data_IF_447998821086
#
_entry.id   IF_447998821086
#
_cell.length_a   1.000
_cell.length_b   1.000
_cell.length_c   1.000
_cell.angle_alpha   90.00
_cell.angle_beta   90.00
_cell.angle_gamma   90.00
#
_symmetry.space_group_name_H-M   'P 1'
#
loop_
_entity.id
_entity.type
_entity.pdbx_description
1 polymer ?
#
# COMPACT_ATOMS: atom_id res chain seq x y z
N UNK A 1 -4.24 26.51 -10.48
CA UNK A 1 -3.63 25.55 -10.01
C UNK A 1 -2.75 24.40 -11.34
N UNK A 2 -1.59 23.44 -11.20
CA UNK A 2 -1.85 22.19 -11.99
C UNK A 2 -2.08 20.78 -11.10
N UNK A 3 -2.84 20.16 -11.89
CA UNK A 3 -3.21 18.71 -11.39
C UNK A 3 -1.87 18.02 -11.14
N UNK A 4 -1.60 17.52 -10.43
CA UNK A 4 -0.61 16.40 -10.15
C UNK A 4 -1.22 14.95 -9.31
N UNK A 5 -0.78 13.44 -9.70
CA UNK A 5 -0.94 12.77 -7.94
C UNK A 5 0.00 13.03 -7.37
N UNK A 6 -1.26 12.65 -6.31
CA UNK A 6 0.40 12.57 -5.14
C UNK A 6 0.61 11.47 -4.47
N UNK A 7 -0.35 10.55 -4.26
CA UNK A 7 -0.40 9.00 -4.16
C UNK A 7 -0.85 8.13 -4.69
N UNK A 8 0.07 6.96 -5.53
CA UNK A 8 -0.43 5.83 -5.93
C UNK A 8 -0.35 4.84 -4.99
N UNK A 9 -1.31 4.14 -5.08
CA UNK A 9 -1.52 2.60 -4.09
C UNK A 9 -1.51 1.27 -5.33
N UNK A 10 -0.81 0.90 -4.31
CA UNK A 10 -0.56 -0.82 -5.11
C UNK A 10 -1.02 -2.13 -4.30
N UNK A 11 -2.28 -2.84 -5.15
CA UNK A 11 -3.05 -3.71 -4.48
C UNK A 11 -1.88 -4.87 -4.53
N UNK A 12 -1.24 -5.58 -3.45
CA UNK A 12 -0.18 -6.60 -3.46
C UNK A 12 -0.77 -7.60 -2.84
N UNK A 13 0.12 -8.88 -2.93
CA UNK A 13 -0.32 -10.28 -2.40
C UNK A 13 -0.04 -10.56 -1.03
N UNK A 14 1.67 -10.20 -0.85
CA UNK A 14 2.43 -9.99 -0.02
C UNK A 14 3.29 -8.64 0.48
N UNK A 15 2.84 -8.02 1.22
CA UNK A 15 3.87 -6.80 1.60
C UNK A 15 5.35 -6.76 1.78
N UNK A 16 5.53 -8.14 2.41
CA UNK A 16 7.19 -8.46 2.97
C UNK A 16 8.06 -8.58 1.61
N UNK A 17 7.00 -9.07 0.82
CA UNK A 17 8.18 -9.70 -0.34
C UNK A 17 7.82 -8.49 -1.69
N UNK A 18 6.99 -7.25 -1.29
CA UNK A 18 6.29 -6.87 -2.44
C UNK A 18 7.65 -5.68 -1.85
N UNK A 19 7.85 -4.99 -0.57
CA UNK A 19 8.82 -4.38 -0.04
C UNK A 19 10.16 -4.37 -0.39
N UNK A 20 10.46 -5.90 0.08
CA UNK A 20 12.22 -6.40 -0.57
C UNK A 20 12.53 -6.47 -2.00
N UNK A 21 11.01 -6.23 -2.87
CA UNK A 21 11.68 -6.15 -4.29
C UNK A 21 11.46 -4.67 -4.84
N UNK A 22 10.73 -3.43 -4.06
CA UNK A 22 11.17 -1.88 -4.15
C UNK A 22 12.28 -1.51 -3.11
N UNK A 23 12.33 -2.41 -2.17
CA UNK A 23 14.00 -1.82 -1.10
C UNK A 23 14.86 -2.54 -2.60
N UNK A 24 15.02 -3.25 -3.15
CA UNK A 24 16.49 -4.10 -3.88
C UNK A 24 16.36 -2.77 -5.29
N UNK A 25 15.29 -2.40 -5.48
CA UNK A 25 15.39 -1.27 -6.62
C UNK A 25 15.73 0.27 -6.28
N UNK A 26 16.22 0.44 -5.14
CA UNK A 26 16.96 1.39 -4.18
C UNK A 26 15.66 2.04 -3.71
N UNK A 27 14.13 2.24 -3.52
CA UNK A 27 13.64 2.75 -2.95
C UNK A 27 13.50 2.79 -1.47
N UNK A 28 13.73 3.97 -0.40
CA UNK A 28 13.10 3.68 0.77
C UNK A 28 12.37 3.80 1.57
N UNK A 29 12.14 3.01 2.43
CA UNK A 29 11.07 3.10 3.14
C UNK A 29 10.74 2.86 4.76
N UNK A 30 10.52 3.29 5.66
CA UNK A 30 9.99 3.27 6.94
C UNK A 30 10.16 1.17 7.34
N UNK A 31 9.03 0.70 6.09
CA UNK A 31 8.39 -1.17 6.28
C UNK A 31 7.44 -0.77 6.19
N UNK A 32 6.96 -1.85 6.84
CA UNK A 32 5.17 -2.10 7.22
C UNK A 32 5.17 -1.43 8.11
N UNK A 33 3.89 -0.22 8.18
CA UNK A 33 3.46 0.65 9.21
C UNK A 33 2.07 0.44 9.46
N UNK A 34 1.51 1.09 10.89
CA UNK A 34 0.38 0.58 10.90
C UNK A 34 -0.42 -0.72 11.04
N UNK A 35 0.38 -1.62 11.76
CA UNK A 35 0.11 -2.56 11.87
C UNK A 35 -0.18 -2.85 13.41
N UNK A 36 -1.12 -1.71 14.03
CA UNK A 36 -1.82 -1.62 14.86
C UNK A 36 -3.34 -1.64 14.73
N UNK A 37 -3.68 -1.31 13.87
CA UNK A 37 -5.21 -1.19 13.03
C UNK A 37 -5.21 -2.46 12.80
N UNK A 38 -5.89 -3.46 13.66
CA UNK A 38 -6.46 -4.72 13.39
C UNK A 38 -8.01 -4.45 12.42
N UNK A 39 -7.86 -5.49 11.33
CA UNK A 39 -9.10 -5.06 10.26
C UNK A 39 -10.33 -6.61 10.92
N UNK A 40 -11.44 -6.88 10.12
CA UNK A 40 -12.11 -7.94 10.38
C UNK A 40 -12.74 -8.43 9.07
N UNK A 41 -13.75 -9.37 8.84
CA UNK A 41 -14.37 -9.52 7.73
C UNK A 41 -14.48 -8.37 6.93
N UNK A 42 -14.86 -7.17 7.43
CA UNK A 42 -15.41 -5.95 7.02
C UNK A 42 -15.20 -4.44 6.77
N UNK A 43 -13.82 -4.84 7.84
CA UNK A 43 -13.05 -3.77 7.91
C UNK A 43 -11.71 -3.51 7.82
N UNK A 44 -11.27 -2.88 6.70
CA UNK A 44 -9.92 -3.33 6.54
C UNK A 44 -8.78 -3.19 7.44
N UNK A 45 -7.38 -4.32 7.59
CA UNK A 45 -6.47 -3.86 8.07
C UNK A 45 -5.66 -2.63 8.23
N UNK A 46 -4.75 -1.76 8.61
CA UNK A 46 -4.21 -0.82 8.40
C UNK A 46 -2.57 -0.95 8.16
N UNK A 47 -2.16 -2.22 8.07
CA UNK A 47 -0.98 -2.42 8.12
C UNK A 47 -0.22 -2.40 6.11
N UNK A 48 0.27 -1.48 6.39
CA UNK A 48 0.89 -1.05 5.16
C UNK A 48 2.09 -0.09 4.38
N UNK A 49 2.53 -0.15 3.46
CA UNK A 49 4.56 0.24 3.52
C UNK A 49 4.18 1.18 2.15
N UNK A 50 4.60 2.72 2.62
CA UNK A 50 4.72 3.77 1.96
C UNK A 50 6.31 3.88 1.27
N UNK A 51 6.50 4.45 0.25
CA UNK A 51 7.65 5.13 -0.24
C UNK A 51 7.68 6.60 -0.97
N UNK A 52 8.37 7.19 -0.41
CA UNK A 52 8.23 8.49 -0.88
C UNK A 52 9.59 8.62 -1.81
N UNK A 53 8.91 9.11 -2.75
CA UNK A 53 9.54 9.70 -4.26
C UNK A 53 10.04 10.82 -4.43
N UNK A 54 11.00 10.88 -5.37
CA UNK A 54 11.78 12.28 -5.59
C UNK A 54 10.24 12.93 -5.99
N UNK A 55 10.17 14.49 -5.55
CA UNK A 55 9.54 15.48 -5.55
C UNK A 55 8.12 15.37 -4.58
N UNK A 56 8.08 14.75 -3.75
CA UNK A 56 7.12 13.76 -2.84
C UNK A 56 5.86 13.15 -3.06
N UNK A 57 6.25 12.57 -3.83
CA UNK A 57 5.32 11.85 -4.78
C UNK A 57 5.33 10.23 -3.64
N UNK A 58 4.18 9.99 -3.32
CA UNK A 58 4.10 8.44 -2.46
C UNK A 58 4.00 7.53 -3.30
N UNK A 59 4.41 6.37 -3.30
CA UNK A 59 3.97 5.14 -3.56
C UNK A 59 3.59 3.86 -2.26
N UNK A 60 2.44 3.58 -2.39
CA UNK A 60 1.88 3.00 -1.26
C UNK A 60 1.65 1.51 -1.37
N UNK A 61 1.90 0.52 -0.81
CA UNK A 61 1.27 -0.98 -1.24
C UNK A 61 0.54 -1.22 0.09
N UNK A 62 -0.22 -2.04 -0.06
CA UNK A 62 -1.66 -2.39 0.75
C UNK A 62 -2.42 -3.60 0.27
N UNK A 63 -2.84 -4.42 1.16
CA UNK A 63 -2.49 -6.07 0.95
C UNK A 63 -3.98 -5.81 -0.02
N UNK A 64 -3.94 -6.84 -1.07
CA UNK A 64 -5.17 -7.09 -1.89
C UNK A 64 -6.16 -6.82 -1.39
N UNK A 65 -6.65 -7.56 -0.61
CA UNK A 65 -7.91 -8.20 0.34
C UNK A 65 -8.18 -7.01 1.09
N UNK A 66 -7.35 -6.19 1.81
CA UNK A 66 -7.48 -5.00 2.93
C UNK A 66 -8.13 -3.87 1.77
N UNK A 67 -7.02 -3.62 0.79
CA UNK A 67 -7.71 -2.46 -0.29
C UNK A 67 -9.02 -2.83 -0.78
N UNK A 68 -9.13 -3.47 -1.21
CA UNK A 68 -10.67 -4.11 -1.48
C UNK A 68 -11.76 -3.87 -0.88
N UNK A 69 -11.42 -4.09 0.67
CA UNK A 69 -12.51 -4.11 1.26
C UNK A 69 -12.85 -2.60 1.55
N UNK A 70 -11.22 -1.76 1.45
CA UNK A 70 -11.27 -0.26 2.37
C UNK A 70 -12.04 0.61 1.00
N UNK A 71 -12.02 0.23 -0.09
CA UNK A 71 -12.55 0.66 -1.65
C UNK A 71 -14.10 0.31 -1.72
N UNK A 72 -14.77 -0.93 -0.98
CA UNK A 72 -15.57 -1.09 -0.94
C UNK A 72 -16.52 -1.69 -2.00
N UNK A 73 -15.32 -3.13 -2.51
CA UNK A 73 -15.25 -3.44 -3.62
C UNK A 73 -15.01 -5.02 -3.67
N UNK A 74 -16.02 -5.88 -4.44
CA UNK A 74 -15.00 -7.15 -4.22
C UNK A 74 -13.72 -6.88 -4.97
N UNK A 75 -12.91 -8.22 -4.18
CA UNK A 75 -11.30 -8.44 -4.68
C UNK A 75 -11.62 -9.11 -5.81
N UNK A 76 -10.87 -8.39 -6.91
CA UNK A 76 -10.96 -8.44 -8.20
C UNK A 76 -9.72 -9.67 -8.51
N UNK A 77 -9.55 -10.73 -9.78
CA UNK A 77 -9.13 -11.90 -9.35
C UNK A 77 -7.75 -11.81 -9.51
N UNK A 78 -7.30 -12.66 -9.20
CA UNK A 78 -5.39 -13.01 -9.13
C UNK A 78 -4.67 -12.70 -10.29
#
# INVERSE_FOLDING_TARGET
MKPQIGVITLAVKNLERALAFYRALGLKSPGVTATEFAGDDTHPAGALVMFCLNGGQILALYPRSELAKDAGIPQGPA
#
